data_IF_484429454470
#
_entry.id   IF_484429454470
#
_cell.length_a   1.000
_cell.length_b   1.000
_cell.length_c   1.000
_cell.angle_alpha   90.00
_cell.angle_beta   90.00
_cell.angle_gamma   90.00
#
_symmetry.space_group_name_H-M   'P 1'
#
loop_
_entity.id
_entity.type
_entity.pdbx_description
1 polymer ?
#
# COMPACT_ATOMS: atom_id res chain seq x y z
N UNK A 1 -8.67 20.46 -2.43
CA UNK A 1 -9.09 19.53 -1.65
C UNK A 1 -8.49 18.66 -0.35
N UNK A 2 -8.01 17.78 -1.18
CA UNK A 2 -7.14 17.12 -0.40
C UNK A 2 -6.06 17.89 1.25
N UNK A 3 -5.50 18.60 0.32
CA UNK A 3 -4.53 19.71 1.39
C UNK A 3 -5.57 20.45 2.31
N UNK A 4 -6.48 20.66 1.95
CA UNK A 4 -7.74 21.73 2.84
C UNK A 4 -8.10 20.72 4.19
N UNK A 5 -8.43 19.54 3.66
CA UNK A 5 -9.25 18.79 4.47
C UNK A 5 -7.62 18.44 5.90
N UNK A 6 -6.76 18.00 5.05
CA UNK A 6 -5.61 17.42 6.01
C UNK A 6 -5.27 18.57 6.88
N UNK A 7 -5.19 19.74 6.14
CA UNK A 7 -4.87 21.41 7.30
C UNK A 7 -5.99 21.48 8.23
N UNK A 8 -7.23 20.84 8.28
CA UNK A 8 -8.16 20.90 8.82
C UNK A 8 -8.19 19.93 10.08
N UNK A 9 -6.95 19.27 10.37
CA UNK A 9 -6.81 17.84 11.09
C UNK A 9 -7.58 16.81 10.58
N UNK A 10 -7.58 16.55 9.60
CA UNK A 10 -8.20 15.20 9.31
C UNK A 10 -7.10 14.52 9.01
N UNK A 11 -7.49 13.03 9.93
CA UNK A 11 -6.93 11.90 10.50
C UNK A 11 -6.50 11.44 8.94
N UNK A 12 -4.79 11.09 8.59
CA UNK A 12 -4.87 11.17 7.23
C UNK A 12 -4.77 9.35 7.23
N UNK A 13 -4.72 8.97 8.34
CA UNK A 13 -4.42 7.29 8.47
C UNK A 13 -5.87 6.96 8.99
N UNK A 14 -7.11 7.80 8.52
CA UNK A 14 -8.70 7.28 9.07
C UNK A 14 -8.82 6.11 8.49
N UNK A 15 -9.10 5.24 9.88
CA UNK A 15 -9.92 3.66 9.30
C UNK A 15 -11.46 3.98 8.92
N UNK A 16 -11.95 3.69 7.52
CA UNK A 16 -12.99 3.90 6.94
C UNK A 16 -13.52 2.07 8.29
N UNK A 17 -14.80 2.96 8.63
CA UNK A 17 -15.72 1.53 9.93
C UNK A 17 -16.46 1.10 9.11
N UNK A 18 -16.57 0.96 8.00
CA UNK A 18 -17.34 -0.26 6.87
C UNK A 18 -16.44 -1.27 6.50
N UNK A 19 -14.99 -0.30 5.48
CA UNK A 19 -14.01 -1.40 4.96
C UNK A 19 -12.72 -1.85 5.52
N UNK A 20 -12.86 -1.04 6.51
CA UNK A 20 -11.36 -0.73 7.76
C UNK A 20 -10.22 -0.17 6.77
N UNK A 21 -10.66 0.38 5.21
CA UNK A 21 -9.63 0.92 4.37
C UNK A 21 -8.99 2.66 4.66
N UNK A 22 -7.82 2.96 4.28
CA UNK A 22 -7.48 3.98 4.65
C UNK A 22 -7.39 5.16 3.82
N UNK A 23 -7.10 6.18 3.39
CA UNK A 23 -7.21 7.64 2.22
C UNK A 23 -6.35 6.59 1.58
N UNK A 24 -5.17 6.47 2.03
CA UNK A 24 -4.02 5.83 0.75
C UNK A 24 -4.18 4.79 0.02
N UNK A 25 -5.41 3.73 0.55
CA UNK A 25 -5.78 3.08 -0.27
C UNK A 25 -6.88 2.77 -1.08
N UNK A 26 -8.00 4.03 -1.04
CA UNK A 26 -8.40 4.75 -1.92
C UNK A 26 -7.77 5.18 -3.42
N UNK A 27 -6.52 6.02 -2.74
CA UNK A 27 -5.86 7.01 -3.37
C UNK A 27 -5.45 5.76 -4.26
N UNK A 28 -4.63 4.68 -4.47
CA UNK A 28 -4.22 3.47 -4.98
C UNK A 28 -5.34 3.20 -5.94
N UNK A 29 -5.83 2.48 -5.28
CA UNK A 29 -6.96 1.48 -5.70
C UNK A 29 -7.38 2.46 -6.98
N UNK A 30 -7.73 3.93 -7.03
CA UNK A 30 -8.43 4.79 -8.25
C UNK A 30 -7.51 5.02 -9.21
N UNK A 31 -5.29 4.89 -8.60
CA UNK A 31 -4.35 5.25 -9.41
C UNK A 31 -4.23 6.43 -8.99
N UNK A 32 -4.74 7.21 -8.04
CA UNK A 32 -4.56 9.05 -7.97
C UNK A 32 -3.28 9.12 -7.33
N UNK A 33 -1.69 8.87 -8.33
CA UNK A 33 -0.50 9.36 -8.21
C UNK A 33 -0.31 10.33 -7.43
N UNK A 34 -1.34 11.58 -7.56
CA UNK A 34 -1.13 12.77 -7.10
C UNK A 34 -1.46 12.67 -5.63
N UNK A 35 -2.55 12.47 -5.42
CA UNK A 35 -3.39 12.36 -4.40
C UNK A 35 -2.50 10.83 -3.28
N UNK A 36 -1.81 10.04 -4.09
CA UNK A 36 -0.94 9.10 -3.43
C UNK A 36 0.29 9.91 -2.63
N UNK A 37 0.89 10.44 -3.37
CA UNK A 37 2.25 11.57 -3.14
C UNK A 37 1.92 12.74 -1.89
N UNK A 38 0.27 13.11 -2.34
CA UNK A 38 0.33 14.11 -1.27
C UNK A 38 -0.21 13.46 0.22
N UNK A 39 -0.47 11.90 0.12
CA UNK A 39 -0.90 11.54 1.58
C UNK A 39 0.44 11.52 2.26
N UNK A 40 1.01 10.48 1.42
CA UNK A 40 2.53 9.67 1.77
C UNK A 40 3.66 11.11 2.43
N UNK A 41 3.41 12.18 1.60
CA UNK A 41 4.14 13.51 2.03
C UNK A 41 3.58 14.13 3.16
N UNK A 42 2.39 13.99 3.71
CA UNK A 42 1.82 13.88 5.01
C UNK A 42 1.91 13.16 6.10
N UNK A 43 2.64 12.11 5.83
CA UNK A 43 2.54 11.22 7.15
C UNK A 43 2.14 10.15 6.72
N UNK A 44 1.27 9.75 5.83
CA UNK A 44 0.30 8.67 5.43
C UNK A 44 1.14 7.42 5.72
N UNK A 45 0.59 6.14 6.92
CA UNK A 45 1.50 5.55 6.92
C UNK A 45 1.37 4.32 5.73
N UNK A 46 2.24 3.77 4.92
CA UNK A 46 2.15 3.03 3.83
C UNK A 46 1.98 1.33 4.51
N UNK A 47 2.30 0.97 6.15
CA UNK A 47 2.44 -0.07 6.22
C UNK A 47 0.94 -0.50 6.99
N UNK A 48 0.09 0.90 7.37
CA UNK A 48 -1.60 -0.03 7.58
C UNK A 48 -1.85 -0.37 6.88
N UNK A 49 -2.67 -1.77 7.38
CA UNK A 49 -3.87 -2.59 6.92
C UNK A 49 -4.91 -1.82 7.52
N UNK A 50 -5.92 -2.44 6.38
CA UNK A 50 -7.44 -2.73 6.62
C UNK A 50 -8.15 -3.58 7.80
N UNK A 51 -8.78 -3.43 8.14
CA UNK A 51 -9.40 -4.44 9.13
C UNK A 51 -10.93 -4.85 7.92
N UNK A 52 -11.63 -5.81 8.16
CA UNK A 52 -10.93 -6.79 8.78
C UNK A 52 -9.78 -7.74 7.60
N UNK A 53 -9.78 -7.49 6.29
CA UNK A 53 -9.20 -7.84 5.20
C UNK A 53 -7.72 -8.03 5.59
N UNK A 54 -7.28 -7.39 6.43
CA UNK A 54 -5.49 -7.02 6.53
C UNK A 54 -4.92 -6.28 4.98
N UNK A 55 -5.42 -6.01 4.14
CA UNK A 55 -4.93 -5.37 2.69
C UNK A 55 -4.09 -4.28 3.37
N UNK A 56 -2.95 -3.41 2.81
CA UNK A 56 -2.02 -2.82 3.06
C UNK A 56 -2.72 -1.93 1.55
N UNK A 57 -2.02 -0.22 1.51
CA UNK A 57 -1.45 0.11 -0.04
C UNK A 57 -1.21 -0.67 -0.56
N UNK A 58 0.23 -0.87 -0.34
CA UNK A 58 0.69 -2.28 -1.22
C UNK A 58 -0.05 -2.90 -1.99
N UNK A 59 -0.60 -3.83 -1.25
CA UNK A 59 -1.31 -5.28 -1.50
C UNK A 59 -2.30 -4.56 -2.82
N UNK A 60 -2.92 -3.21 -2.78
CA UNK A 60 -4.00 -2.59 -3.71
C UNK A 60 -2.91 -2.56 -4.80
N UNK A 61 -1.49 -1.77 -4.82
CA UNK A 61 -0.49 -1.31 -5.78
C UNK A 61 -0.18 -2.52 -6.47
N UNK A 62 0.04 -3.49 -6.06
CA UNK A 62 -0.15 -5.14 -6.58
C UNK A 62 -1.66 -5.27 -7.58
N UNK A 63 -2.30 -5.87 -6.69
CA UNK A 63 -3.72 -5.96 -7.17
C UNK A 63 -3.84 -5.65 -8.50
N UNK A 64 -4.06 -4.26 -8.59
CA UNK A 64 -3.68 -3.49 -9.45
C UNK A 64 -2.57 -3.19 -10.50
N UNK A 65 -1.75 -4.08 -10.25
CA UNK A 65 -0.42 -3.58 -11.43
C UNK A 65 0.23 -2.02 -11.12
N UNK A 66 -0.10 -1.35 -10.39
CA UNK A 66 0.23 -0.15 -9.96
C UNK A 66 1.54 0.06 -10.04
N UNK A 67 2.60 -0.59 -10.68
CA UNK A 67 4.32 -0.46 -10.38
C UNK A 67 4.84 0.38 -9.77
N UNK A 68 4.02 1.85 -10.50
CA UNK A 68 4.66 3.41 -10.30
C UNK A 68 3.94 3.67 -8.79
N UNK A 69 2.77 2.93 -8.39
CA UNK A 69 2.58 2.59 -6.79
C UNK A 69 3.57 1.88 -6.16
N UNK A 70 3.73 1.09 -6.31
CA UNK A 70 4.45 -0.11 -5.98
C UNK A 70 6.25 0.73 -5.65
N UNK A 71 6.72 1.03 -6.30
CA UNK A 71 8.04 2.03 -6.50
C UNK A 71 8.03 2.67 -5.58
N UNK A 72 7.11 3.50 -5.64
CA UNK A 72 6.98 4.71 -4.35
C UNK A 72 6.62 4.74 -3.10
N UNK A 73 6.25 3.91 -2.64
CA UNK A 73 5.32 3.15 -1.38
C UNK A 73 6.77 2.63 -0.79
N UNK A 74 7.69 1.46 -1.71
CA UNK A 74 8.90 0.84 -1.25
C UNK A 74 9.72 1.92 -0.97
N UNK A 75 9.92 3.04 -1.81
CA UNK A 75 11.07 4.22 -1.35
C UNK A 75 10.48 4.66 -0.26
N UNK A 76 9.63 4.81 0.14
CA UNK A 76 8.62 5.19 1.35
C UNK A 76 8.70 4.48 2.43
N UNK A 77 9.15 3.23 2.16
CA UNK A 77 9.80 2.37 3.53
C UNK A 77 8.98 1.26 3.53
N UNK A 78 7.44 1.19 2.89
CA UNK A 78 6.54 0.14 3.11
C UNK A 78 7.38 -1.72 3.11
N UNK A 79 6.62 -2.14 4.63
CA UNK A 79 7.48 -3.43 4.35
C UNK A 79 6.68 -4.43 3.87
N UNK A 80 7.01 -4.63 2.46
CA UNK A 80 6.18 -6.10 1.78
C UNK A 80 5.51 -7.28 3.03
N UNK A 81 6.52 -7.36 3.94
CA UNK A 81 6.15 -8.63 4.74
C UNK A 81 4.73 -7.99 6.17
N UNK A 82 4.32 -6.52 5.98
CA UNK A 82 3.17 -6.69 6.56
C UNK A 82 1.98 -7.45 6.83
N UNK A 83 1.53 -7.87 5.23
CA UNK A 83 -0.25 -8.60 5.32
C UNK A 83 0.30 -10.16 5.47
N UNK A 84 1.79 -10.32 5.65
CA UNK A 84 2.57 -11.85 6.63
C UNK A 84 2.28 -12.29 7.91
N UNK A 85 2.07 -10.68 8.60
CA UNK A 85 1.76 -10.64 10.30
C UNK A 85 0.27 -10.73 10.44
N UNK A 86 -0.50 -10.58 9.32
CA UNK A 86 -2.03 -10.97 9.95
C UNK A 86 -2.27 -12.03 9.74
N UNK A 87 -3.50 -12.58 10.69
CA UNK A 87 -4.52 -13.78 10.72
C UNK A 87 -4.10 -14.54 9.72
N UNK A 88 -3.64 -15.85 10.06
CA UNK A 88 -3.53 -16.96 9.13
C UNK A 88 -4.60 -17.07 8.04
N UNK A 89 -6.13 -17.22 8.56
CA UNK A 89 -7.14 -17.18 7.60
C UNK A 89 -7.50 -16.07 7.03
N UNK A 90 -7.36 -15.16 7.60
CA UNK A 90 -7.32 -13.43 6.17
C UNK A 90 -6.35 -13.65 5.07
N UNK A 91 -5.39 -14.18 5.50
CA UNK A 91 -3.92 -14.28 4.54
C UNK A 91 -4.27 -14.96 3.91
N UNK A 92 -5.03 -16.52 4.07
CA UNK A 92 -5.19 -17.87 3.22
C UNK A 92 -6.49 -17.33 1.89
N UNK A 93 -6.67 -16.00 2.04
CA UNK A 93 -8.03 -15.85 1.27
C UNK A 93 -7.74 -14.90 -0.24
N UNK A 94 -6.51 -14.49 0.76
CA UNK A 94 -5.98 -12.79 -0.34
C UNK A 94 -4.60 -13.30 -0.54
N UNK A 95 -3.96 -14.53 -0.14
CA UNK A 95 -2.77 -14.74 -0.58
C UNK A 95 -2.16 -15.10 -2.18
N UNK A 96 -3.06 -15.62 -2.59
CA UNK A 96 -2.75 -15.70 -4.03
C UNK A 96 -2.29 -15.15 -5.17
N UNK A 97 -2.90 -14.04 -5.73
CA UNK A 97 -3.14 -13.07 -6.46
C UNK A 97 -1.42 -12.35 -5.91
N UNK A 98 -1.40 -11.80 -4.50
CA UNK A 98 -0.75 -11.08 -3.63
C UNK A 98 0.57 -11.60 -4.12
N UNK A 99 0.78 -12.55 -3.49
CA UNK A 99 2.01 -13.68 -3.50
C UNK A 99 2.79 -13.30 -4.35
N UNK A 100 2.32 -13.95 -6.06
CA UNK A 100 2.80 -13.34 -7.57
C UNK A 100 3.00 -12.56 -7.67
N UNK A 101 2.60 -10.97 -7.35
CA UNK A 101 3.02 -10.45 -7.37
C UNK A 101 4.11 -9.53 -6.47
N UNK A 102 4.10 -10.05 -5.10
CA UNK A 102 4.74 -9.84 -4.23
C UNK A 102 6.27 -9.85 -4.73
N UNK A 103 6.79 -11.15 -5.17
CA UNK A 103 7.51 -11.96 -5.60
C UNK A 103 8.37 -11.20 -6.60
N UNK A 104 7.08 -10.80 -7.48
CA UNK A 104 7.84 -9.97 -8.62
C UNK A 104 8.13 -8.39 -8.63
N UNK A 105 7.62 -7.76 -7.41
CA UNK A 105 7.88 -7.01 -6.57
C UNK A 105 9.62 -7.12 -6.16
N UNK A 106 9.43 -7.64 -5.37
CA UNK A 106 10.74 -8.07 -4.94
C UNK A 106 11.98 -8.88 -6.15
N UNK A 107 11.72 -9.12 -7.09
CA UNK A 107 13.20 -9.64 -7.76
C UNK A 107 13.36 -8.05 -9.32
N UNK A 108 12.11 -7.64 -8.99
CA UNK A 108 12.41 -6.07 -9.53
C UNK A 108 13.27 -5.49 -8.94
N UNK A 109 12.49 -5.61 -7.87
CA UNK A 109 13.61 -4.58 -6.24
C UNK A 109 15.38 -5.32 -6.55
N UNK A 110 15.51 -6.37 -6.54
CA UNK A 110 16.91 -6.81 -6.43
C UNK A 110 17.62 -6.67 -8.15
N UNK A 111 17.01 -6.55 -9.18
CA UNK A 111 17.36 -6.47 -10.07
C UNK A 111 17.60 -5.26 -10.36
N UNK A 112 17.26 -3.99 -10.00
CA UNK A 112 17.15 -2.87 -10.02
C UNK A 112 18.11 -2.00 -8.56
N UNK A 113 18.50 -3.04 -7.90
CA UNK A 113 19.90 -2.45 -6.71
C UNK A 113 21.16 -3.36 -7.33
N UNK A 114 21.07 -4.16 -8.72
CA UNK A 114 22.33 -4.55 -9.48
C UNK A 114 23.26 -5.23 -8.67
N UNK A 115 22.76 -6.49 -8.29
CA UNK A 115 24.00 -7.64 -8.95
C UNK A 115 24.70 -7.92 -10.42
N UNK A 116 25.78 -6.55 -10.49
CA UNK A 116 26.41 -7.03 -11.80
C UNK A 116 27.05 -8.17 -12.28
N UNK A 117 26.85 -8.95 -12.91
CA UNK A 117 27.67 -10.25 -12.75
C UNK A 117 28.97 -9.94 -13.57
#
# INVERSE_FOLDING_TARGET
EVDRLLEQGADVDHHDPGSGWTPLMYAVAIGNMAIVKRLLRRGASPDDVARPCCWNALCVALLESRWEVVDLLLDHGADINVVRRCDPDVVQSCNAEVSAHLEAAELRRAQARGEPS
#
